data_IF_873692988027
#
_entry.id   IF_873692988027
#
_cell.length_a   1.000
_cell.length_b   1.000
_cell.length_c   1.000
_cell.angle_alpha   90.00
_cell.angle_beta   90.00
_cell.angle_gamma   90.00
#
_symmetry.space_group_name_H-M   'P 1'
#
loop_
_entity.id
_entity.type
_entity.pdbx_description
1 polymer ?
#
# COMPACT_ATOMS: atom_id res chain seq x y z
N UNK A 1 27.89 -9.89 -17.17
CA UNK A 1 27.54 -9.32 -17.94
C UNK A 1 26.21 -9.69 -18.48
N UNK A 2 25.58 -8.35 -18.73
CA UNK A 2 24.56 -7.84 -19.93
C UNK A 2 24.04 -8.56 -21.19
N UNK A 3 23.11 -9.18 -21.04
CA UNK A 3 22.50 -10.28 -22.18
C UNK A 3 22.08 -8.75 -22.89
N UNK A 4 22.84 -8.76 -24.61
CA UNK A 4 22.32 -7.89 -25.79
C UNK A 4 21.73 -8.43 -26.88
N UNK A 5 20.54 -7.85 -26.84
CA UNK A 5 19.72 -8.34 -27.87
C UNK A 5 19.75 -7.40 -29.27
N UNK A 6 20.54 -7.92 -30.05
CA UNK A 6 20.62 -6.85 -31.41
C UNK A 6 19.86 -7.26 -32.72
N UNK A 7 18.38 -6.78 -32.90
CA UNK A 7 17.46 -6.82 -33.89
C UNK A 7 16.83 -8.27 -33.37
N UNK A 8 16.47 -8.57 -32.15
CA UNK A 8 15.79 -9.87 -32.25
C UNK A 8 14.63 -9.79 -33.51
N UNK A 9 14.46 -11.15 -33.71
CA UNK A 9 13.00 -11.54 -34.41
C UNK A 9 11.73 -11.32 -34.03
N UNK A 10 10.43 -10.94 -34.63
CA UNK A 10 9.66 -10.75 -33.68
C UNK A 10 8.96 -12.35 -33.38
N UNK A 11 9.84 -13.22 -33.54
CA UNK A 11 9.62 -14.90 -33.26
C UNK A 11 9.85 -14.64 -31.27
N UNK A 12 11.01 -14.16 -30.53
CA UNK A 12 11.69 -14.04 -29.56
C UNK A 12 10.78 -12.61 -29.16
N UNK A 13 9.98 -11.85 -29.36
CA UNK A 13 9.71 -10.83 -28.30
C UNK A 13 9.30 -11.44 -27.29
N UNK A 14 8.10 -12.29 -27.79
CA UNK A 14 7.27 -12.33 -26.49
C UNK A 14 8.29 -13.45 -25.40
N UNK A 15 9.29 -14.14 -25.58
CA UNK A 15 10.16 -14.69 -24.62
C UNK A 15 10.97 -13.59 -23.93
N UNK A 16 11.26 -12.31 -24.65
CA UNK A 16 12.26 -10.92 -24.09
C UNK A 16 10.90 -10.46 -23.54
N UNK A 17 10.07 -10.72 -23.27
CA UNK A 17 8.69 -10.32 -22.59
C UNK A 17 8.25 -10.85 -21.06
N UNK A 18 8.82 -11.89 -21.68
CA UNK A 18 7.99 -12.68 -19.99
C UNK A 18 8.61 -11.99 -18.54
N UNK A 19 7.92 -11.97 -18.05
CA UNK A 19 7.93 -11.59 -16.72
C UNK A 19 9.00 -12.95 -15.84
N UNK A 20 9.96 -12.56 -14.73
CA UNK A 20 10.11 -13.65 -14.13
C UNK A 20 9.06 -13.74 -12.64
N UNK A 21 7.79 -14.12 -13.07
CA UNK A 21 6.63 -14.22 -12.51
C UNK A 21 6.37 -15.49 -12.19
N UNK A 22 6.92 -16.94 -11.17
CA UNK A 22 6.50 -17.99 -11.30
C UNK A 22 4.81 -18.26 -10.80
N UNK A 23 4.29 -18.94 -11.55
CA UNK A 23 2.57 -18.81 -10.99
C UNK A 23 3.50 -20.27 -9.97
N UNK A 24 3.70 -19.93 -8.82
CA UNK A 24 4.07 -21.31 -8.04
C UNK A 24 2.70 -21.71 -6.89
N UNK A 25 2.17 -22.97 -7.37
CA UNK A 25 0.99 -23.04 -6.85
C UNK A 25 1.22 -23.53 -5.22
N UNK A 26 2.86 -23.39 -4.56
CA UNK A 26 3.25 -23.91 -3.32
C UNK A 26 3.00 -21.87 -2.67
N UNK A 27 3.13 -21.29 -3.52
CA UNK A 27 3.02 -19.64 -2.90
C UNK A 27 1.29 -19.52 -2.93
N UNK A 28 0.61 -20.18 -3.44
CA UNK A 28 -1.30 -20.06 -3.76
C UNK A 28 -1.00 -20.78 -2.29
N UNK A 29 -1.11 -21.88 -2.14
CA UNK A 29 -1.33 -22.74 -1.01
C UNK A 29 -0.63 -22.23 0.10
N UNK A 30 0.45 -21.54 0.51
CA UNK A 30 0.63 -21.24 1.53
C UNK A 30 0.17 -19.98 1.91
N UNK A 31 -0.01 -19.14 1.23
CA UNK A 31 -0.82 -18.30 1.38
C UNK A 31 -2.54 -17.83 1.61
N UNK A 32 -2.93 -19.24 1.05
CA UNK A 32 -4.27 -19.76 1.96
C UNK A 32 -4.35 -20.16 2.73
N UNK A 33 -3.39 -21.26 3.23
CA UNK A 33 -3.14 -21.74 4.42
C UNK A 33 -2.70 -20.10 5.73
N UNK A 34 -2.27 -18.79 5.49
CA UNK A 34 -2.19 -18.15 6.02
C UNK A 34 -3.24 -17.50 6.24
N UNK A 35 -3.94 -17.17 5.13
CA UNK A 35 -5.04 -16.39 4.89
C UNK A 35 -6.42 -16.94 6.10
N UNK A 36 -6.48 -18.31 6.35
CA UNK A 36 -7.46 -19.08 6.60
C UNK A 36 -7.07 -19.20 8.31
N UNK A 37 -5.47 -18.92 8.33
CA UNK A 37 -5.14 -19.34 9.87
C UNK A 37 -5.65 -17.92 10.64
N UNK A 38 -5.57 -16.90 9.56
CA UNK A 38 -5.50 -15.13 10.65
C UNK A 38 -6.67 -15.22 10.58
N UNK A 39 -7.75 -15.68 9.54
CA UNK A 39 -9.55 -15.99 9.86
C UNK A 39 -10.34 -16.65 10.94
N UNK A 40 -9.74 -17.54 11.01
CA UNK A 40 -10.04 -18.36 12.47
C UNK A 40 -9.34 -18.03 13.74
N UNK A 41 -8.82 -17.50 13.61
CA UNK A 41 -7.58 -17.26 15.02
C UNK A 41 -7.68 -15.99 15.37
N UNK A 42 -7.59 -14.77 14.20
CA UNK A 42 -7.39 -13.66 14.58
C UNK A 42 -5.93 -13.42 15.17
N UNK A 43 -5.76 -12.49 16.16
CA UNK A 43 -4.65 -11.82 16.55
C UNK A 43 -3.91 -12.84 17.21
N UNK A 44 -4.50 -13.89 17.59
CA UNK A 44 -3.14 -15.12 17.86
C UNK A 44 -2.41 -16.00 16.61
N UNK A 45 -2.96 -15.87 16.00
CA UNK A 45 -2.60 -16.34 14.87
C UNK A 45 -1.31 -15.04 14.29
N UNK A 46 -1.74 -13.73 14.29
CA UNK A 46 -0.86 -12.47 13.95
C UNK A 46 0.19 -12.63 15.08
N UNK A 47 0.38 -12.63 16.18
CA UNK A 47 1.23 -13.02 16.88
C UNK A 47 2.56 -14.51 16.33
N UNK A 48 2.02 -15.38 16.02
CA UNK A 48 2.74 -16.92 16.39
C UNK A 48 3.19 -16.11 14.43
N UNK A 49 2.73 -15.53 13.98
CA UNK A 49 3.19 -15.42 12.30
C UNK A 49 4.19 -14.32 12.68
N UNK A 50 3.65 -13.19 13.05
CA UNK A 50 5.36 -12.28 13.17
C UNK A 50 6.60 -12.69 14.45
N UNK A 51 6.29 -13.79 14.95
CA UNK A 51 7.61 -14.13 15.75
C UNK A 51 8.21 -15.48 14.91
N UNK A 52 7.23 -15.73 14.03
CA UNK A 52 7.96 -16.94 12.89
C UNK A 52 8.66 -16.41 11.98
N UNK A 53 7.98 -15.08 11.10
CA UNK A 53 8.64 -14.91 9.91
C UNK A 53 9.83 -13.70 10.27
N UNK A 54 9.48 -12.98 11.22
CA UNK A 54 10.07 -11.49 11.61
C UNK A 54 10.66 -12.02 12.98
N UNK A 55 10.55 -12.91 13.57
CA UNK A 55 11.93 -13.32 14.66
C UNK A 55 11.43 -12.51 16.07
N UNK A 56 10.01 -11.82 16.15
CA UNK A 56 9.74 -10.40 17.01
C UNK A 56 8.68 -10.69 17.80
N UNK A 57 8.69 -11.59 19.30
CA UNK A 57 7.47 -11.79 20.14
C UNK A 57 6.78 -10.08 20.83
N UNK A 58 5.44 -9.85 20.33
CA UNK A 58 4.95 -9.15 20.76
C UNK A 58 3.89 -10.24 21.88
N UNK A 59 3.95 -9.09 23.12
CA UNK A 59 3.02 -9.39 24.45
C UNK A 59 1.54 -10.01 24.46
N UNK A 60 1.29 -8.91 23.37
CA UNK A 60 -0.71 -8.50 22.82
C UNK A 60 -0.42 -8.48 21.58
N UNK A 61 -1.60 -8.15 20.87
CA UNK A 61 -2.09 -8.02 19.87
C UNK A 61 -2.55 -6.04 19.85
N UNK A 62 -2.64 -5.77 20.45
CA UNK A 62 -2.82 -4.50 20.74
C UNK A 62 -1.22 -3.72 21.16
N UNK A 63 -0.12 -4.60 21.82
CA UNK A 63 1.12 -4.14 21.44
C UNK A 63 1.92 -3.95 20.17
N UNK A 64 1.39 -4.66 19.21
CA UNK A 64 1.53 -4.60 17.77
C UNK A 64 1.36 -2.84 17.00
N UNK A 65 0.67 -2.42 17.82
CA UNK A 65 0.08 -0.78 17.36
C UNK A 65 0.85 0.16 17.94
N UNK A 66 1.53 0.74 17.27
CA UNK A 66 2.75 1.65 17.31
C UNK A 66 2.01 2.93 17.94
N UNK A 67 2.64 3.14 18.71
CA UNK A 67 1.85 4.23 19.92
C UNK A 67 2.26 5.62 19.98
N UNK A 68 1.53 6.35 20.17
CA UNK A 68 1.93 8.21 19.60
C UNK A 68 2.92 8.61 20.36
N UNK A 69 3.28 7.78 21.40
CA UNK A 69 4.85 8.22 22.18
C UNK A 69 5.93 7.92 21.32
N UNK A 70 5.74 6.26 20.61
CA UNK A 70 6.36 5.86 19.77
C UNK A 70 6.72 6.87 18.32
N UNK A 71 5.75 7.28 17.68
CA UNK A 71 5.94 8.54 16.36
C UNK A 71 6.76 9.57 16.87
N UNK A 72 6.17 10.29 18.32
CA UNK A 72 6.95 11.23 18.64
C UNK A 72 8.59 11.40 18.79
N UNK A 73 8.86 10.05 19.20
CA UNK A 73 10.33 10.00 19.32
C UNK A 73 10.99 9.67 18.00
N UNK A 74 10.32 8.67 16.96
CA UNK A 74 10.51 8.40 16.00
C UNK A 74 10.60 10.02 15.08
N UNK A 75 9.85 10.41 14.92
CA UNK A 75 9.47 11.89 14.23
C UNK A 75 10.62 13.10 14.88
N UNK A 76 11.04 12.85 15.82
CA UNK A 76 11.84 13.57 16.47
C UNK A 76 13.40 13.28 16.03
N UNK A 77 13.50 12.11 15.94
CA UNK A 77 14.61 11.21 15.21
C UNK A 77 15.26 11.18 14.04
N UNK A 78 14.32 12.29 13.21
CA UNK A 78 14.34 12.48 11.73
C UNK A 78 15.34 14.02 11.58
N UNK A 79 16.14 13.63 10.61
CA UNK A 79 17.40 14.96 10.50
C UNK A 79 15.72 15.74 9.42
N UNK A 80 16.25 17.40 9.70
CA UNK A 80 15.16 18.46 9.50
C UNK A 80 15.48 18.61 7.82
N UNK A 81 16.53 18.08 7.13
CA UNK A 81 16.55 18.13 5.80
C UNK A 81 15.63 17.16 5.35
N UNK A 82 15.26 15.78 5.79
CA UNK A 82 14.68 14.56 5.02
C UNK A 82 13.36 14.95 5.28
N UNK A 83 12.98 15.49 6.37
CA UNK A 83 11.81 16.15 6.91
C UNK A 83 11.79 17.08 5.65
N UNK A 84 12.15 18.35 5.38
CA UNK A 84 11.55 19.07 3.99
C UNK A 84 11.54 18.44 2.78
N UNK A 85 12.67 17.21 1.88
CA UNK A 85 12.35 16.68 1.42
C UNK A 85 11.17 15.70 1.21
N UNK A 86 10.75 15.38 2.84
CA UNK A 86 9.56 14.60 2.91
C UNK A 86 8.04 15.79 2.57
N UNK A 87 8.38 17.07 3.15
CA UNK A 87 7.29 17.58 3.09
C UNK A 87 6.79 18.38 1.30
N UNK A 88 8.12 18.23 0.85
CA UNK A 88 8.12 18.53 -0.76
C UNK A 88 7.78 17.59 -1.72
N UNK A 89 7.85 16.21 -1.37
CA UNK A 89 7.00 15.42 -2.15
C UNK A 89 5.65 15.17 -1.47
N UNK A 90 5.43 15.18 -0.48
CA UNK A 90 3.96 15.41 0.03
C UNK A 90 2.76 16.19 -0.78
N UNK A 91 3.76 17.61 -0.61
CA UNK A 91 3.52 18.56 -1.31
C UNK A 91 3.11 18.69 -2.64
N UNK A 92 3.95 18.01 -3.67
CA UNK A 92 3.73 17.38 -5.15
C UNK A 92 2.63 16.24 -5.08
N UNK A 93 2.86 15.70 -4.65
CA UNK A 93 1.57 14.03 -4.61
C UNK A 93 0.67 14.30 -4.21
N UNK A 94 0.29 15.39 -3.50
CA UNK A 94 -1.01 15.93 -3.01
C UNK A 94 -1.58 16.68 -4.28
N UNK A 95 -0.88 17.82 -4.85
CA UNK A 95 -1.69 18.54 -5.50
C UNK A 95 -1.78 17.94 -7.18
N UNK A 96 -1.03 16.57 -7.30
CA UNK A 96 -1.35 15.75 -8.56
C UNK A 96 -2.28 15.13 -8.31
N UNK A 97 -2.89 14.64 -7.04
CA UNK A 97 -4.04 13.83 -6.80
C UNK A 97 -5.21 14.39 -6.56
N UNK A 98 -5.31 15.60 -6.34
CA UNK A 98 -6.55 16.83 -6.13
C UNK A 98 -6.67 17.42 -7.52
N UNK A 99 -5.72 17.21 -8.07
CA UNK A 99 -6.46 17.59 -9.85
C UNK A 99 -6.35 16.55 -10.43
N UNK A 100 -6.81 15.30 -9.70
CA UNK A 100 -7.45 13.95 -10.57
C UNK A 100 -9.16 13.92 -9.82
N UNK A 101 -9.23 14.70 -9.03
CA UNK A 101 -10.60 14.10 -8.56
C UNK A 101 -12.06 14.97 -9.34
N UNK A 102 -12.55 13.58 -9.27
CA UNK A 102 -13.71 13.85 -10.91
C UNK A 102 -14.96 14.69 -10.15
N UNK A 103 -15.06 15.46 -10.83
CA UNK A 103 -16.48 15.94 -11.24
C UNK A 103 -17.79 15.55 -11.30
N UNK A 104 -18.66 16.07 -10.77
CA UNK A 104 -20.24 15.16 -10.05
C UNK A 104 -20.29 15.39 -11.75
N UNK A 105 -20.46 14.08 -12.50
CA UNK A 105 -21.37 14.21 -13.93
C UNK A 105 -23.24 14.13 -13.16
N UNK A 106 -23.90 15.06 -13.88
CA UNK A 106 -25.13 15.47 -14.14
C UNK A 106 -25.91 15.68 -15.44
N UNK A 107 -26.78 14.61 -15.76
CA UNK A 107 -27.53 14.59 -17.08
C UNK A 107 -28.89 14.35 -16.95
N UNK A 108 -29.93 15.27 -17.77
CA UNK A 108 -30.84 14.98 -17.69
C UNK A 108 -30.94 13.95 -19.45
N UNK A 109 -31.07 12.62 -19.55
CA UNK A 109 -31.17 12.05 -20.22
C UNK A 109 -32.43 11.92 -21.39
N UNK A 110 -33.39 12.29 -20.61
CA UNK A 110 -34.73 12.49 -21.27
C UNK A 110 -35.62 13.54 -20.57
N UNK A 111 -36.69 14.09 -21.20
CA UNK A 111 -37.58 15.05 -20.36
C UNK A 111 -38.18 15.05 -18.60
N UNK A 112 -37.41 15.06 -17.72
CA UNK A 112 -37.92 15.19 -16.76
C UNK A 112 -37.05 13.67 -15.73
N UNK A 113 -35.95 13.10 -16.55
CA UNK A 113 -35.42 12.14 -15.93
C UNK A 113 -33.94 12.40 -16.01
N UNK A 114 -33.11 12.72 -14.72
CA UNK A 114 -31.54 13.31 -14.43
C UNK A 114 -31.00 12.29 -13.44
N UNK A 115 -29.68 11.46 -14.15
CA UNK A 115 -28.97 10.23 -14.02
C UNK A 115 -27.57 11.83 -13.38
N UNK A 116 -27.28 10.97 -12.01
CA UNK A 116 -26.02 11.62 -11.40
C UNK A 116 -25.08 10.71 -10.94
N UNK A 117 -23.57 10.83 -11.38
CA UNK A 117 -22.92 9.84 -10.39
C UNK A 117 -22.00 11.21 -10.25
N UNK A 118 -21.58 10.23 -9.08
CA UNK A 118 -20.54 11.28 -7.79
C UNK A 118 -19.75 10.17 -6.97
N UNK A 119 -18.47 10.48 -7.31
CA UNK A 119 -17.57 9.56 -6.43
C UNK A 119 -17.77 9.77 -4.95
N UNK A 120 -17.55 8.49 -4.51
CA UNK A 120 -17.74 8.48 -2.72
C UNK A 120 -16.55 7.93 -2.01
N UNK A 121 -15.92 8.46 -1.18
CA UNK A 121 -14.62 7.45 -0.65
C UNK A 121 -14.76 5.98 -0.07
N UNK A 122 -14.00 5.19 -0.02
CA UNK A 122 -14.12 4.15 0.36
C UNK A 122 -14.11 4.35 2.24
N UNK A 123 -14.92 3.59 2.64
CA UNK A 123 -14.69 4.11 4.04
C UNK A 123 -13.30 3.79 4.87
N UNK A 124 -12.97 2.70 4.77
CA UNK A 124 -11.80 2.17 5.45
C UNK A 124 -10.47 1.64 4.44
N UNK A 125 -9.86 1.60 4.53
CA UNK A 125 -8.40 1.51 3.82
C UNK A 125 -7.40 0.85 4.19
N UNK A 126 -6.87 -0.22 4.40
CA UNK A 126 -5.11 -0.69 4.53
C UNK A 126 -4.09 -0.52 3.84
N UNK A 127 -3.29 0.12 4.58
CA UNK A 127 -1.72 0.31 3.50
C UNK A 127 -0.91 -0.56 3.85
N UNK A 128 -0.25 -1.56 3.23
CA UNK A 128 0.87 -2.16 2.98
C UNK A 128 2.25 -1.35 2.94
N UNK A 129 3.14 -1.58 4.01
CA UNK A 129 4.22 -0.93 3.15
C UNK A 129 5.22 -2.12 3.45
N UNK A 130 6.00 -2.61 2.78
CA UNK A 130 7.29 -3.59 2.40
C UNK A 130 7.98 -3.10 3.97
N UNK A 131 8.58 -3.99 4.63
CA UNK A 131 9.67 -3.67 5.58
C UNK A 131 11.22 -3.86 4.89
N UNK A 132 12.15 -3.96 6.25
CA UNK A 132 13.32 -4.57 5.50
C UNK A 132 14.65 -3.45 6.23
N UNK A 133 15.55 -3.76 5.46
CA UNK A 133 16.68 -3.30 5.33
C UNK A 133 16.64 -1.84 4.78
N UNK A 134 15.98 -1.43 4.35
CA UNK A 134 15.92 -0.02 3.43
C UNK A 134 14.45 0.63 3.52
N UNK A 135 13.91 1.56 4.45
CA UNK A 135 12.77 1.28 4.32
C UNK A 135 11.93 2.78 3.53
N UNK A 136 10.92 1.87 2.93
CA UNK A 136 10.02 2.38 1.46
C UNK A 136 9.09 3.55 1.74
N UNK A 137 9.41 4.50 2.87
CA UNK A 137 8.97 5.55 3.23
C UNK A 137 8.06 6.38 1.93
N UNK A 138 8.76 6.28 0.95
CA UNK A 138 7.71 7.25 -0.42
C UNK A 138 6.53 6.07 -0.74
N UNK A 139 6.31 5.09 -0.07
CA UNK A 139 5.17 4.16 -0.34
C UNK A 139 4.24 4.71 0.10
N UNK A 140 4.48 5.07 1.58
CA UNK A 140 3.64 5.85 2.90
C UNK A 140 2.86 7.35 1.80
N UNK A 141 3.81 7.70 1.43
CA UNK A 141 3.49 8.83 0.69
C UNK A 141 2.23 8.93 -0.78
N UNK A 142 3.12 7.54 -1.26
CA UNK A 142 2.25 7.48 -2.68
C UNK A 142 0.54 6.41 -1.99
N UNK A 143 0.37 6.05 -1.43
CA UNK A 143 -0.70 5.48 -0.37
C UNK A 143 -1.51 6.54 0.31
N UNK A 144 -1.32 6.88 1.24
CA UNK A 144 -1.49 7.64 2.25
C UNK A 144 -2.33 8.95 1.23
N UNK A 145 -1.03 9.81 0.92
CA UNK A 145 -1.86 10.82 0.34
C UNK A 145 -3.36 10.71 -0.37
N UNK A 146 -3.41 9.97 -1.67
CA UNK A 146 -4.81 10.08 -2.16
C UNK A 146 -5.65 9.29 -1.67
N UNK A 147 -5.94 8.65 -0.53
CA UNK A 147 -6.87 8.09 0.45
C UNK A 147 -7.35 9.53 1.29
N UNK A 148 -6.05 10.51 1.58
CA UNK A 148 -7.00 11.28 2.66
C UNK A 148 -7.40 12.13 1.33
N UNK A 149 -6.43 12.70 -0.06
CA UNK A 149 -7.17 13.25 -0.54
C UNK A 149 -8.70 13.33 -1.26
N UNK A 150 -9.00 11.73 -1.39
CA UNK A 150 -10.71 10.99 -1.26
C UNK A 150 -11.23 10.89 -0.59
N UNK A 151 -10.96 11.29 1.35
CA UNK A 151 -12.21 11.64 2.00
C UNK A 151 -12.06 10.18 3.05
N UNK A 152 -11.06 9.16 2.61
CA UNK A 152 -11.39 8.01 3.51
C UNK A 152 -11.49 8.66 5.11
N UNK A 153 -11.99 7.41 5.74
CA UNK A 153 -11.85 7.95 7.20
C UNK A 153 -11.37 7.27 7.77
N UNK A 154 -10.88 5.94 7.80
CA UNK A 154 -9.93 5.04 8.27
C UNK A 154 -8.89 4.62 7.81
N UNK A 155 -7.47 4.94 7.91
CA UNK A 155 -6.66 4.53 7.02
C UNK A 155 -5.49 4.08 8.06
N UNK A 156 -5.81 2.50 8.00
CA UNK A 156 -4.95 1.84 8.65
C UNK A 156 -3.29 1.49 7.92
N UNK A 157 -2.11 1.59 8.44
CA UNK A 157 -1.23 0.66 7.41
C UNK A 157 -0.41 0.10 8.51
N UNK A 158 -0.12 -1.01 7.65
CA UNK A 158 0.47 -2.09 8.26
C UNK A 158 2.17 -2.38 7.75
N UNK A 159 3.11 -2.14 8.46
CA UNK A 159 4.46 -2.81 8.25
C UNK A 159 5.07 -3.89 9.06
N UNK A 160 6.04 -4.78 8.43
CA UNK A 160 7.06 -5.12 9.40
C UNK A 160 7.43 -4.72 10.31
N UNK A 161 7.81 -5.34 11.96
CA UNK A 161 8.68 -4.49 12.53
C UNK A 161 10.30 -4.65 12.14
#
# INVERSE_FOLDING_TARGET
>A
MTNKYVNPSRKEWSKLTVRASESDKDIEASVSATLEYVRTKGDEALLDLESRYDGVEFFSAEAMRVGEKEVEEAAASVPQELKDAIAQAYSNIKKFHEAQMPEIVRVETSPGVTCVQKAVPVRRVGLYVPGGRAPLFSTVLMLAVPAQVAGCQEIVLCTPP
#
